data_IF_568294592903
#
_entry.id   IF_568294592903
#
_cell.length_a   1.000
_cell.length_b   1.000
_cell.length_c   1.000
_cell.angle_alpha   90.00
_cell.angle_beta   90.00
_cell.angle_gamma   90.00
#
_symmetry.space_group_name_H-M   'P 1'
#
loop_
_entity.id
_entity.type
_entity.pdbx_description
1 polymer ?
#
# COMPACT_ATOMS: atom_id res chain seq x y z
N UNK A 1 38.10 -10.29 -30.13
CA UNK A 1 38.88 -10.72 -28.65
C UNK A 1 38.40 -9.12 -27.92
N UNK A 2 37.92 -9.58 -26.85
CA UNK A 2 37.79 -8.50 -25.69
C UNK A 2 36.72 -7.45 -25.74
N UNK A 3 35.54 -7.41 -25.40
CA UNK A 3 34.24 -6.74 -24.79
C UNK A 3 33.08 -7.18 -24.52
N UNK A 4 33.38 -8.72 -23.48
CA UNK A 4 32.01 -9.68 -22.89
C UNK A 4 32.20 -9.78 -21.75
N UNK A 5 32.44 -8.82 -21.02
CA UNK A 5 32.43 -8.29 -19.52
C UNK A 5 31.86 -7.46 -18.87
N UNK A 6 31.16 -6.98 -19.25
CA UNK A 6 29.90 -5.18 -18.73
C UNK A 6 28.42 -5.87 -18.77
N UNK A 7 28.33 -6.72 -18.00
CA UNK A 7 26.85 -6.90 -17.37
C UNK A 7 26.81 -8.09 -16.57
N UNK A 8 27.39 -8.12 -15.49
CA UNK A 8 27.60 -8.91 -14.21
C UNK A 8 26.19 -8.45 -13.94
N UNK A 9 24.67 -8.91 -13.83
CA UNK A 9 23.59 -8.65 -13.39
C UNK A 9 24.11 -8.34 -12.00
N UNK A 10 23.97 -7.45 -11.42
CA UNK A 10 23.89 -7.14 -10.27
C UNK A 10 22.13 -7.37 -9.93
N UNK A 11 22.02 -8.08 -9.88
CA UNK A 11 20.44 -8.31 -8.84
C UNK A 11 20.69 -8.33 -7.69
N UNK A 12 20.64 -7.18 -7.40
CA UNK A 12 20.53 -7.30 -5.99
C UNK A 12 19.53 -7.04 -5.24
N UNK A 13 19.19 -8.51 -4.92
CA UNK A 13 17.85 -9.14 -4.73
C UNK A 13 17.63 -7.83 -3.66
N UNK A 14 16.08 -7.36 -3.83
CA UNK A 14 15.57 -6.43 -2.77
C UNK A 14 15.02 -7.56 -1.61
N UNK A 15 15.58 -7.80 -0.28
CA UNK A 15 15.28 -7.89 1.06
C UNK A 15 14.28 -7.32 0.91
N UNK A 16 13.08 -7.62 0.50
CA UNK A 16 11.55 -7.03 0.86
C UNK A 16 11.13 -7.92 2.14
N UNK A 17 11.59 -7.29 2.95
CA UNK A 17 11.10 -7.96 4.73
C UNK A 17 9.56 -8.04 4.60
N UNK A 18 9.32 -9.49 4.60
CA UNK A 18 7.95 -9.60 4.54
C UNK A 18 7.30 -9.20 5.69
N UNK A 19 6.98 -8.15 5.65
CA UNK A 19 5.78 -7.64 6.63
C UNK A 19 4.48 -7.83 6.53
N UNK A 20 3.84 -8.83 6.77
CA UNK A 20 2.66 -9.53 6.53
C UNK A 20 1.63 -9.17 7.78
N UNK A 21 0.48 -8.32 7.50
CA UNK A 21 -0.48 -7.96 8.63
C UNK A 21 -1.77 -8.35 7.87
N UNK A 22 -2.29 -9.54 9.32
CA UNK A 22 -3.72 -10.38 8.88
C UNK A 22 -4.48 -9.53 9.98
N UNK A 23 -5.77 -9.00 9.38
CA UNK A 23 -7.26 -8.65 10.46
C UNK A 23 -8.13 -9.57 9.98
N UNK A 24 -8.75 -10.03 11.85
CA UNK A 24 -9.99 -10.25 11.82
C UNK A 24 -10.87 -9.27 12.44
N UNK A 25 -11.49 -9.05 11.63
CA UNK A 25 -12.54 -7.55 12.25
C UNK A 25 -11.64 -6.42 12.26
N UNK A 26 -11.69 -5.82 13.49
CA UNK A 26 -11.23 -4.99 14.54
C UNK A 26 -9.65 -5.53 14.94
N UNK A 27 -9.11 -6.78 15.18
CA UNK A 27 -8.00 -7.19 15.09
C UNK A 27 -7.02 -7.44 14.31
N UNK A 28 -6.12 -6.41 14.56
CA UNK A 28 -4.75 -7.16 13.38
C UNK A 28 -3.76 -7.43 13.59
N UNK A 29 -2.66 -8.68 13.44
CA UNK A 29 -1.41 -8.81 13.53
C UNK A 29 -0.58 -8.41 12.62
N UNK A 30 0.69 -8.10 13.04
CA UNK A 30 1.62 -8.01 12.23
C UNK A 30 2.64 -9.05 12.30
N UNK A 31 3.33 -10.02 11.52
CA UNK A 31 4.37 -10.67 11.13
C UNK A 31 5.67 -9.70 10.60
N UNK A 32 6.80 -9.75 11.49
CA UNK A 32 7.83 -8.88 11.20
C UNK A 32 8.82 -9.70 11.37
N UNK A 33 9.51 -10.35 10.48
CA UNK A 33 10.98 -10.85 10.96
C UNK A 33 11.03 -12.52 11.95
N UNK A 34 9.69 -13.10 11.48
CA UNK A 34 9.39 -14.20 12.26
C UNK A 34 8.18 -13.65 13.60
N UNK A 35 8.21 -12.57 13.85
CA UNK A 35 7.56 -12.55 15.20
C UNK A 35 6.09 -11.92 14.66
N UNK A 36 5.17 -12.73 15.21
CA UNK A 36 4.45 -11.93 15.46
C UNK A 36 3.99 -11.06 16.91
N UNK A 37 2.95 -9.86 16.66
CA UNK A 37 2.42 -9.14 17.31
C UNK A 37 0.90 -8.64 17.07
N UNK A 38 0.18 -8.12 18.41
CA UNK A 38 -1.14 -7.61 17.96
C UNK A 38 -0.69 -6.11 18.05
N UNK A 39 -1.49 -5.34 16.75
CA UNK A 39 -1.58 -3.87 16.19
C UNK A 39 -2.36 -3.41 17.83
N UNK A 40 -1.70 -2.24 18.22
CA UNK A 40 -2.63 -1.45 19.17
C UNK A 40 -3.70 -0.64 18.17
N UNK A 41 -4.70 -0.08 18.97
CA UNK A 41 -6.14 0.09 18.03
C UNK A 41 -5.88 1.92 17.54
N UNK A 42 -4.67 2.12 17.26
CA UNK A 42 -4.23 3.35 16.98
C UNK A 42 -3.68 2.80 15.80
N UNK A 43 -2.71 1.95 15.61
CA UNK A 43 -2.11 1.34 14.66
C UNK A 43 -3.23 0.69 13.59
N UNK A 44 -4.04 0.58 13.93
CA UNK A 44 -5.14 -0.56 13.57
C UNK A 44 -5.64 0.61 12.36
N UNK A 45 -6.28 1.63 13.18
CA UNK A 45 -6.69 2.53 12.72
C UNK A 45 -6.25 3.49 11.53
N UNK A 46 -4.69 3.94 11.70
CA UNK A 46 -3.64 4.40 10.83
C UNK A 46 -4.03 3.41 9.61
N UNK A 47 -3.91 2.38 9.65
CA UNK A 47 -3.67 1.07 8.65
C UNK A 47 -5.26 1.00 8.20
N UNK A 48 -6.13 1.13 8.21
CA UNK A 48 -7.39 1.04 8.01
C UNK A 48 -7.42 2.33 6.96
N UNK A 49 -6.77 3.53 7.44
CA UNK A 49 -6.75 5.01 6.68
C UNK A 49 -5.99 4.93 5.95
N UNK A 50 -4.96 4.16 5.44
CA UNK A 50 -3.64 4.06 4.22
C UNK A 50 -4.22 3.08 3.29
N UNK A 51 -4.98 2.01 4.01
CA UNK A 51 -5.38 1.19 2.92
C UNK A 51 -6.99 1.50 2.25
N UNK A 52 -7.48 2.40 3.21
CA UNK A 52 -8.74 3.33 2.14
C UNK A 52 -8.24 4.42 1.07
N UNK A 53 -7.06 4.54 1.50
CA UNK A 53 -6.46 5.95 0.56
C UNK A 53 -5.88 5.16 -0.63
N UNK A 54 -5.37 4.10 0.03
CA UNK A 54 -4.57 2.97 -1.34
C UNK A 54 -6.26 2.66 -2.16
N UNK A 55 -7.05 2.19 -1.79
CA UNK A 55 -8.05 1.75 -2.76
C UNK A 55 -8.53 2.87 -3.32
N UNK A 56 -8.67 3.96 -2.90
CA UNK A 56 -9.46 5.13 -3.84
C UNK A 56 -8.09 5.60 -4.51
N UNK A 57 -7.01 5.69 -4.52
CA UNK A 57 -5.71 6.29 -5.90
C UNK A 57 -5.66 4.95 -6.55
N UNK A 58 -6.55 4.07 -6.32
CA UNK A 58 -6.47 2.98 -7.61
C UNK A 58 -7.85 3.32 -8.68
N UNK A 59 -8.90 4.31 -8.17
CA UNK A 59 -9.97 4.67 -8.65
C UNK A 59 -9.95 5.22 -9.93
N UNK A 60 -9.75 4.54 -10.99
CA UNK A 60 -9.71 5.35 -12.65
C UNK A 60 -11.14 6.36 -12.86
N UNK A 61 -10.57 7.24 -12.78
CA UNK A 61 -11.72 8.41 -12.84
C UNK A 61 -12.13 8.36 -14.53
N UNK A 62 -11.08 8.21 -15.32
CA UNK A 62 -11.28 8.64 -16.74
C UNK A 62 -12.04 7.32 -17.66
N UNK A 63 -12.46 6.43 -16.80
CA UNK A 63 -13.70 5.85 -17.29
C UNK A 63 -14.82 5.61 -16.93
N UNK A 64 -15.31 7.04 -16.57
CA UNK A 64 -16.32 7.46 -15.58
C UNK A 64 -17.21 8.35 -16.71
N UNK A 65 -18.12 8.05 -16.63
CA UNK A 65 -19.41 8.78 -17.68
C UNK A 65 -19.06 10.17 -17.36
N UNK A 66 -18.61 10.84 -16.10
CA UNK A 66 -18.39 12.43 -16.16
C UNK A 66 -17.02 12.25 -15.02
N UNK A 67 -15.53 12.59 -16.04
CA UNK A 67 -14.43 12.54 -15.26
C UNK A 67 -14.45 13.48 -14.02
N UNK A 68 -14.66 14.65 -14.48
CA UNK A 68 -14.77 15.94 -13.71
C UNK A 68 -15.51 15.23 -12.23
N UNK A 69 -16.64 15.07 -12.41
CA UNK A 69 -17.14 14.57 -11.38
C UNK A 69 -16.94 13.69 -10.14
N UNK A 70 -16.01 12.62 -11.27
CA UNK A 70 -15.15 11.67 -10.31
C UNK A 70 -14.34 12.24 -9.78
N UNK A 71 -13.17 13.14 -10.42
CA UNK A 71 -11.99 13.68 -9.20
C UNK A 71 -12.86 14.33 -8.13
N UNK A 72 -13.79 15.13 -8.71
CA UNK A 72 -14.40 15.89 -7.24
C UNK A 72 -14.30 14.96 -6.23
N UNK A 73 -15.53 13.71 -6.36
CA UNK A 73 -15.84 13.27 -5.56
C UNK A 73 -14.36 12.34 -4.82
N UNK A 74 -13.60 11.89 -5.79
CA UNK A 74 -12.29 11.13 -5.33
C UNK A 74 -11.41 12.36 -4.46
N UNK A 75 -11.66 13.66 -4.75
CA UNK A 75 -10.87 14.20 -3.64
C UNK A 75 -11.82 14.67 -2.35
N UNK A 76 -13.14 14.94 -2.27
CA UNK A 76 -13.75 14.63 -1.37
C UNK A 76 -13.57 13.77 -0.20
N UNK A 77 -13.60 12.48 -1.08
CA UNK A 77 -13.19 11.20 -0.26
C UNK A 77 -11.67 11.48 0.78
N UNK A 78 -10.97 11.57 -0.25
CA UNK A 78 -9.45 11.56 0.15
C UNK A 78 -9.23 12.27 1.50
N UNK A 79 -9.93 13.46 1.41
CA UNK A 79 -10.05 14.27 2.28
C UNK A 79 -10.31 13.55 3.93
N UNK A 80 -11.42 12.46 3.96
CA UNK A 80 -12.17 11.95 4.40
C UNK A 80 -10.74 10.85 5.69
N UNK A 81 -9.39 11.01 5.21
CA UNK A 81 -8.94 10.07 5.44
C UNK A 81 -7.42 10.76 5.61
N UNK A 82 -7.11 11.62 6.65
CA UNK A 82 -6.13 12.49 6.93
C UNK A 82 -5.17 11.21 7.77
N UNK A 83 -3.59 11.46 7.48
CA UNK A 83 -2.51 10.69 8.34
C UNK A 83 -2.47 10.97 9.81
#
# INVERSE_FOLDING_TARGET
MRLLLLSLFVLLGSSAWAQVTTCYGDQCTIEENGAKRALTAEEVAKLKRQNARTALGNVECKAATDPAACEKMMGELFAQFPY
#
